data_IF_290444288056
#
_entry.id   IF_290444288056
#
_cell.length_a   1.000
_cell.length_b   1.000
_cell.length_c   1.000
_cell.angle_alpha   90.00
_cell.angle_beta   90.00
_cell.angle_gamma   90.00
#
_symmetry.space_group_name_H-M   'P 1'
#
loop_
_entity.id
_entity.type
_entity.pdbx_description
1 polymer ?
#
# COMPACT_ATOMS: atom_id res chain seq x y z
N UNK A 1 -5.84 0.32 20.62
CA UNK A 1 -5.80 0.72 18.89
C UNK A 1 -5.65 -0.98 18.22
N UNK A 2 -5.98 -1.78 17.89
CA UNK A 2 -5.78 -3.05 17.09
C UNK A 2 -5.04 -2.80 16.24
N UNK A 3 -3.64 -3.32 15.86
CA UNK A 3 -2.75 -3.31 14.78
C UNK A 3 -2.99 -4.42 14.24
N UNK A 4 -2.57 -4.53 12.76
CA UNK A 4 -2.40 -6.07 11.92
C UNK A 4 -1.16 -6.47 12.84
N UNK A 5 -1.43 -7.80 12.96
CA UNK A 5 -0.37 -8.91 13.98
C UNK A 5 -0.21 -9.81 12.49
N UNK A 6 1.42 -9.89 12.58
CA UNK A 6 1.84 -11.14 11.20
C UNK A 6 0.92 -12.64 11.51
N UNK A 7 0.36 -12.90 10.53
CA UNK A 7 -0.36 -14.32 10.34
C UNK A 7 0.08 -15.05 9.53
N UNK A 8 0.55 -16.96 9.55
CA UNK A 8 1.43 -17.77 9.26
C UNK A 8 0.80 -17.96 7.30
N UNK A 9 -0.39 -17.13 7.42
CA UNK A 9 -1.14 -17.20 6.07
C UNK A 9 -0.87 -16.35 5.07
N UNK A 10 -0.07 -15.32 5.70
CA UNK A 10 0.76 -14.53 4.64
C UNK A 10 1.72 -14.69 3.40
N UNK A 11 2.24 -15.99 3.89
CA UNK A 11 3.33 -16.27 3.32
C UNK A 11 3.10 -16.84 1.75
N UNK A 12 1.79 -16.87 1.34
CA UNK A 12 0.91 -17.64 0.59
C UNK A 12 0.70 -15.97 -0.59
N UNK A 13 0.66 -14.88 0.55
CA UNK A 13 -0.51 -13.66 -0.60
C UNK A 13 0.62 -13.01 -1.70
N UNK A 14 0.13 -12.23 -2.18
CA UNK A 14 0.74 -11.35 -3.07
C UNK A 14 1.53 -10.30 -2.51
N UNK A 15 0.99 -10.01 -1.12
CA UNK A 15 1.71 -8.76 0.09
C UNK A 15 1.42 -9.44 1.24
N UNK A 16 2.07 -8.69 2.08
CA UNK A 16 2.52 -8.87 3.05
C UNK A 16 3.34 -7.69 4.18
N UNK A 17 2.84 -7.51 5.19
CA UNK A 17 3.00 -6.61 6.11
C UNK A 17 4.95 -7.00 6.44
N UNK A 18 6.01 -6.05 6.51
CA UNK A 18 7.18 -6.15 7.13
C UNK A 18 7.30 -5.46 8.37
N UNK A 19 8.51 -5.63 9.37
CA UNK A 19 9.20 -5.14 10.51
C UNK A 19 10.64 -4.89 10.76
N UNK A 20 10.95 -4.83 11.69
CA UNK A 20 12.37 -4.97 11.54
C UNK A 20 12.73 -6.60 12.19
N UNK A 21 11.56 -7.63 12.42
CA UNK A 21 12.09 -8.51 13.01
C UNK A 21 11.79 -9.60 11.65
N UNK A 22 10.95 -9.38 10.42
CA UNK A 22 10.65 -10.00 9.76
C UNK A 22 10.58 -9.21 8.09
N UNK A 23 12.06 -8.90 7.76
CA UNK A 23 12.63 -7.51 6.92
C UNK A 23 11.80 -8.16 5.01
N UNK A 24 11.81 -7.66 4.13
CA UNK A 24 11.08 -7.73 3.10
C UNK A 24 11.85 -8.93 2.15
N UNK A 25 11.75 -9.63 1.69
CA UNK A 25 12.61 -10.99 0.97
C UNK A 25 12.65 -10.48 -0.82
N UNK A 26 14.04 -10.93 -0.75
CA UNK A 26 14.59 -10.70 -2.03
C UNK A 26 13.77 -11.20 -3.45
N UNK A 27 12.54 -10.88 -3.34
CA UNK A 27 11.72 -11.41 -4.53
C UNK A 27 11.25 -10.19 -5.26
N UNK A 28 11.25 -10.19 -6.57
CA UNK A 28 11.37 -8.67 -7.30
C UNK A 28 9.72 -8.30 -6.72
N UNK A 29 9.81 -6.86 -6.51
CA UNK A 29 8.66 -6.51 -5.45
C UNK A 29 8.38 -4.62 -5.62
N UNK A 30 7.28 -4.62 -4.81
CA UNK A 30 7.14 -2.92 -4.94
C UNK A 30 6.97 -3.23 -3.19
N UNK A 31 7.91 -1.89 -2.81
CA UNK A 31 8.15 -1.85 -2.03
C UNK A 31 7.69 -0.33 -1.15
N UNK A 32 6.67 -0.24 0.15
CA UNK A 32 5.82 0.67 0.68
C UNK A 32 6.57 0.84 2.23
N UNK A 33 7.24 1.69 2.45
CA UNK A 33 7.57 1.90 3.65
C UNK A 33 6.70 3.32 4.31
N UNK A 34 6.05 2.70 5.28
CA UNK A 34 4.80 3.07 5.79
C UNK A 34 4.80 4.65 6.79
N UNK A 35 4.34 5.87 6.59
CA UNK A 35 4.77 7.05 7.13
C UNK A 35 5.00 7.36 9.01
N UNK A 36 4.19 6.24 9.37
CA UNK A 36 4.25 5.96 11.00
C UNK A 36 5.60 4.95 11.12
N UNK A 37 6.39 4.85 10.20
CA UNK A 37 7.54 4.06 10.54
C UNK A 37 8.66 5.00 11.29
N UNK A 38 9.30 4.53 12.10
CA UNK A 38 10.56 5.97 12.91
C UNK A 38 11.87 5.08 12.02
N UNK A 39 11.74 4.16 11.76
CA UNK A 39 13.41 3.68 11.10
C UNK A 39 13.16 3.82 9.75
N UNK A 40 14.40 3.80 8.87
CA UNK A 40 14.74 3.71 7.46
C UNK A 40 14.81 2.21 6.68
N UNK A 41 14.31 1.54 5.79
CA UNK A 41 14.95 0.50 5.49
C UNK A 41 16.27 0.48 4.22
N UNK A 42 16.74 -0.34 4.67
CA UNK A 42 18.59 0.02 3.83
C UNK A 42 18.51 -0.70 2.84
N UNK A 43 18.64 -0.36 2.23
CA UNK A 43 18.72 -0.95 0.67
C UNK A 43 20.55 -1.47 -0.12
N UNK A 44 20.99 -1.96 -1.13
CA UNK A 44 22.42 -1.92 -1.53
C UNK A 44 22.53 -0.73 -1.71
N UNK A 45 23.89 -0.66 -2.25
CA UNK A 45 24.89 0.54 -2.44
C UNK A 45 23.95 2.01 -1.86
N UNK A 46 24.34 2.06 -0.66
CA UNK A 46 24.09 2.95 0.55
C UNK A 46 22.74 3.62 0.43
N UNK A 47 21.66 3.26 -0.75
CA UNK A 47 20.24 3.33 -0.89
C UNK A 47 19.32 3.47 0.45
N UNK A 48 18.65 3.87 0.90
CA UNK A 48 17.60 3.62 1.93
C UNK A 48 16.39 4.17 1.89
N UNK A 49 14.79 3.73 1.92
CA UNK A 49 13.51 4.03 1.89
C UNK A 49 13.16 4.99 3.58
N UNK A 50 13.05 6.05 3.32
CA UNK A 50 12.45 6.67 4.27
C UNK A 50 11.32 6.74 4.49
N UNK A 51 10.66 6.86 5.60
CA UNK A 51 8.94 6.84 5.75
C UNK A 51 8.58 7.58 4.56
N UNK A 52 7.23 6.84 4.23
CA UNK A 52 6.76 7.41 3.47
C UNK A 52 7.18 6.92 1.47
N UNK A 53 8.75 6.60 1.77
CA UNK A 53 9.20 6.07 0.34
C UNK A 53 8.33 5.24 -0.31
N UNK A 54 8.42 4.99 -1.41
CA UNK A 54 8.07 3.47 -2.36
C UNK A 54 9.85 3.55 -3.41
N UNK A 55 9.85 1.84 -3.18
CA UNK A 55 10.21 1.64 -4.32
C UNK A 55 9.33 0.56 -5.10
N UNK A 56 9.92 0.29 -6.10
CA UNK A 56 9.28 -0.99 -7.11
C UNK A 56 11.02 -1.14 -8.25
N UNK A 57 11.02 -2.89 -8.18
CA UNK A 57 12.18 -3.62 -8.75
C UNK A 57 12.86 -4.74 -8.07
N UNK A 58 13.73 -5.01 -8.86
CA UNK A 58 14.10 -6.23 -7.74
C UNK A 58 14.99 -6.29 -6.66
N UNK A 59 14.83 -6.71 -5.57
CA UNK A 59 15.14 -6.64 -4.15
C UNK A 59 16.73 -6.95 -4.04
N UNK A 60 17.43 -5.93 -3.62
CA UNK A 60 19.12 -6.45 -2.89
C UNK A 60 18.81 -7.75 -2.35
N UNK A 61 20.09 -8.72 -2.19
CA UNK A 61 19.83 -9.85 -1.65
C UNK A 61 19.17 -9.99 0.03
N UNK A 62 20.07 -8.78 0.84
CA UNK A 62 19.59 -8.40 2.14
C UNK A 62 19.37 -7.30 2.57
N UNK A 63 18.03 -6.52 2.16
CA UNK A 63 17.49 -5.45 2.90
C UNK A 63 17.26 -5.49 4.26
N UNK A 64 17.58 -4.75 5.24
CA UNK A 64 17.62 -4.62 6.39
C UNK A 64 17.07 -3.36 7.02
N UNK A 65 16.50 -3.60 8.26
CA UNK A 65 16.33 -2.42 8.91
C UNK A 65 17.32 -1.84 9.83
N UNK A 66 16.90 -0.30 9.50
CA UNK A 66 18.08 0.29 10.50
C UNK A 66 18.17 0.25 12.05
N UNK A 67 19.25 -0.02 12.59
CA UNK A 67 19.50 -0.61 13.79
C UNK A 67 18.50 0.17 15.00
N UNK A 68 17.72 -0.22 15.75
CA UNK A 68 17.67 0.45 16.92
C UNK A 68 16.49 1.52 16.53
N UNK A 69 15.63 1.36 15.25
CA UNK A 69 14.36 2.35 15.16
C UNK A 69 13.39 0.71 14.74
N UNK A 70 12.18 1.07 15.10
CA UNK A 70 10.91 0.64 14.73
C UNK A 70 10.57 0.92 13.26
N UNK A 71 10.59 0.11 12.19
CA UNK A 71 10.08 0.22 11.15
C UNK A 71 8.71 -0.59 10.93
N UNK A 72 7.97 0.00 10.04
CA UNK A 72 6.92 -0.55 8.98
C UNK A 72 6.50 -0.49 7.73
N UNK A 73 6.14 -1.57 7.22
CA UNK A 73 6.37 -1.53 5.59
C UNK A 73 5.58 -2.83 5.22
N UNK A 74 5.29 -2.10 3.70
CA UNK A 74 4.12 -3.14 2.72
C UNK A 74 5.02 -4.18 1.67
N UNK A 75 5.32 -5.17 1.81
CA UNK A 75 5.59 -5.69 0.31
C UNK A 75 4.47 -6.53 -0.29
N UNK A 76 4.38 -5.86 -1.56
CA UNK A 76 3.52 -6.72 -2.76
C UNK A 76 4.89 -7.25 -3.89
N UNK A 77 4.47 -8.81 -3.87
CA UNK A 77 5.31 -9.69 -4.58
C UNK A 77 4.49 -8.69 -6.52
N UNK A 78 5.58 -9.02 -6.97
CA UNK A 78 5.74 -8.83 -8.57
C UNK A 78 5.77 -9.36 -9.66
N UNK A 79 4.70 -9.50 -10.26
CA UNK A 79 5.44 -10.80 -11.96
C UNK A 79 6.60 -9.73 -12.16
N UNK A 80 7.75 -10.63 -12.66
CA UNK A 80 9.10 -10.15 -12.62
C UNK A 80 8.93 -9.20 -13.99
N UNK A 81 8.83 -7.62 -13.59
CA UNK A 81 9.07 -6.52 -13.84
C UNK A 81 10.44 -6.68 -14.72
N UNK A 82 10.79 -6.67 -15.94
CA UNK A 82 11.72 -6.46 -16.74
C UNK A 82 12.14 -4.94 -16.68
N UNK A 83 11.76 -4.27 -16.20
CA UNK A 83 12.02 -2.63 -16.19
C UNK A 83 12.99 -2.68 -14.71
N UNK A 84 13.48 -1.88 -14.93
CA UNK A 84 15.17 -1.01 -14.11
C UNK A 84 14.81 -0.54 -12.79
N UNK A 85 14.78 -0.78 -11.58
CA UNK A 85 14.79 -0.09 -10.43
C UNK A 85 14.52 1.10 -10.17
N UNK A 86 13.05 1.81 -9.73
CA UNK A 86 12.82 2.88 -9.57
C UNK A 86 11.99 3.41 -8.28
N UNK A 87 12.43 4.23 -7.79
CA UNK A 87 12.35 4.98 -6.63
C UNK A 87 11.75 6.31 -6.03
N UNK A 88 10.49 6.93 -5.84
CA UNK A 88 9.84 7.95 -5.35
C UNK A 88 10.06 8.55 -4.05
N UNK A 89 10.28 9.13 -3.34
CA UNK A 89 10.24 9.90 -2.16
C UNK A 89 8.63 10.36 -1.72
N UNK A 90 8.89 10.20 -0.34
CA UNK A 90 7.16 10.44 -0.06
C UNK A 90 6.54 12.05 -0.94
N UNK A 91 7.79 12.93 -1.27
CA UNK A 91 6.81 13.89 -2.20
C UNK A 91 6.78 14.22 -3.57
N UNK A 92 7.35 13.11 -3.97
CA UNK A 92 7.14 12.57 -5.47
C UNK A 92 5.67 11.55 -6.07
N UNK A 93 5.28 11.53 -4.30
CA UNK A 93 4.27 10.58 -4.61
C UNK A 93 2.58 11.62 -4.67
N UNK A 94 1.98 11.67 -5.91
CA UNK A 94 1.05 12.49 -5.73
C UNK A 94 -0.26 12.19 -4.69
N UNK A 95 -0.79 12.92 -3.94
CA UNK A 95 -1.57 13.48 -2.90
C UNK A 95 -3.07 14.11 -2.80
N UNK A 96 -4.01 13.37 -2.86
CA UNK A 96 -5.82 13.93 -2.74
C UNK A 96 -5.98 13.99 -1.78
N UNK A 97 -6.08 14.82 -1.67
CA UNK A 97 -6.84 15.57 -0.24
C UNK A 97 -8.34 16.00 -0.18
N UNK A 98 -9.56 15.82 0.91
CA UNK A 98 -10.98 15.23 0.43
C UNK A 98 -11.11 15.50 2.09
N UNK A 99 -12.18 16.62 2.66
CA UNK A 99 -13.01 16.50 3.97
C UNK A 99 -12.31 15.24 4.70
N UNK A 100 -11.67 14.63 5.95
CA UNK A 100 -11.49 13.76 6.20
C UNK A 100 -10.86 12.36 6.13
N UNK A 101 -10.42 12.73 4.93
CA UNK A 101 -9.56 11.91 3.46
C UNK A 101 -8.21 12.27 3.26
N UNK A 102 -7.50 11.50 3.08
CA UNK A 102 -6.10 11.64 2.50
C UNK A 102 -5.75 10.50 1.79
N UNK A 103 -5.01 10.68 -0.06
CA UNK A 103 -5.21 9.49 -0.38
C UNK A 103 -4.07 9.85 -1.38
N UNK A 104 -3.17 8.94 -1.28
CA UNK A 104 -1.82 9.22 -1.97
C UNK A 104 -1.70 7.73 -3.49
N UNK A 105 -1.45 8.09 -4.34
CA UNK A 105 -1.38 7.38 -5.42
C UNK A 105 -0.08 7.18 -5.91
N UNK A 106 0.22 5.59 -5.10
CA UNK A 106 1.65 5.67 -4.88
C UNK A 106 2.38 4.76 -6.65
N UNK A 107 1.24 3.92 -6.79
CA UNK A 107 1.90 3.48 -8.43
C UNK A 107 0.49 3.57 -9.40
N UNK A 108 0.40 3.61 -10.90
CA UNK A 108 -0.46 3.51 -11.15
C UNK A 108 -0.95 4.68 -11.86
N UNK A 109 -2.48 4.68 -12.24
CA UNK A 109 -3.41 6.03 -12.81
C UNK A 109 -4.51 5.73 -11.82
N UNK A 110 -5.08 6.72 -12.20
CA UNK A 110 -7.05 7.01 -11.33
C UNK A 110 -6.95 8.37 -12.09
N UNK A 111 -8.26 8.57 -13.03
CA UNK A 111 -8.22 9.22 -14.08
C UNK A 111 -7.51 10.27 -14.83
N UNK A 112 -6.93 11.86 -14.15
CA UNK A 112 -6.57 12.40 -14.72
C UNK A 112 -4.71 12.64 -13.82
N UNK A 113 -5.16 11.90 -12.62
CA UNK A 113 -3.91 11.78 -11.58
C UNK A 113 -3.38 9.79 -11.93
N UNK A 114 -2.05 10.87 -12.29
CA UNK A 114 -0.64 9.17 -12.50
C UNK A 114 0.72 9.80 -11.69
N UNK A 115 0.98 8.43 -11.06
CA UNK A 115 2.04 8.09 -10.34
C UNK A 115 2.89 7.82 -11.65
N UNK A 116 4.35 8.38 -11.06
CA UNK A 116 5.34 8.28 -12.13
C UNK A 116 5.71 6.59 -12.19
N UNK A 117 5.22 5.84 -10.88
CA UNK A 117 5.68 4.04 -11.05
C UNK A 117 4.57 3.78 -11.64
N UNK A 118 4.62 2.69 -12.82
CA UNK A 118 3.89 1.57 -13.24
C UNK A 118 3.21 0.35 -12.39
N UNK A 119 1.66 0.39 -12.68
CA UNK A 119 1.35 -0.74 -12.02
C UNK A 119 0.01 -0.88 -13.07
N UNK A 120 -0.30 -2.40 -12.87
CA UNK A 120 -1.57 -2.29 -13.93
C UNK A 120 -2.79 -2.42 -12.66
N UNK A 121 -3.07 -0.67 -13.12
CA UNK A 121 -4.56 0.00 -12.40
C UNK A 121 -4.15 0.88 -11.45
N UNK A 122 -4.33 0.92 -10.52
CA UNK A 122 -3.62 1.77 -9.57
C UNK A 122 -3.58 1.02 -8.04
N UNK A 123 -2.69 1.53 -7.54
CA UNK A 123 -1.91 1.14 -5.95
C UNK A 123 -2.23 2.68 -4.80
N UNK A 124 -3.00 2.72 -3.89
CA UNK A 124 -3.41 3.88 -3.04
C UNK A 124 -3.03 3.44 -1.41
N UNK A 125 -2.53 4.54 -0.97
CA UNK A 125 -2.50 4.92 0.87
C UNK A 125 -3.71 5.21 0.71
N UNK A 126 -4.52 4.98 1.43
CA UNK A 126 -5.77 5.52 1.89
C UNK A 126 -5.78 5.93 3.92
N UNK A 127 -5.84 7.22 3.81
CA UNK A 127 -5.94 7.35 5.35
C UNK A 127 -7.36 8.48 5.28
N UNK A 128 -8.05 7.84 6.44
CA UNK A 128 -9.66 7.91 6.24
C UNK A 128 -10.06 8.58 7.97
N UNK A 129 -10.05 9.36 8.46
CA UNK A 129 -10.84 9.92 9.27
C UNK A 129 -12.01 9.35 10.29
N UNK A 130 -12.00 9.05 11.70
CA UNK A 130 -13.33 9.03 11.90
C UNK A 130 -14.81 9.24 11.29
N UNK A 131 -16.27 8.39 11.11
CA UNK A 131 -17.13 8.74 10.84
C UNK A 131 -17.07 9.05 9.43
N UNK A 132 -15.78 9.36 8.41
CA UNK A 132 -15.69 9.76 6.93
C UNK A 132 -16.08 8.24 6.03
N UNK A 133 -16.44 8.35 5.14
CA UNK A 133 -16.68 7.87 4.09
C UNK A 133 -15.81 7.96 2.78
N UNK A 134 -15.15 6.92 2.30
CA UNK A 134 -14.59 6.98 0.82
C UNK A 134 -14.91 6.62 0.12
N UNK A 135 -15.13 6.63 -1.33
CA UNK A 135 -15.77 5.94 -2.37
C UNK A 135 -14.66 5.66 -3.98
N UNK A 136 -14.70 4.84 -4.23
CA UNK A 136 -13.68 3.69 -5.14
C UNK A 136 -14.06 4.75 -5.89
N UNK A 137 -13.01 5.00 -6.95
CA UNK A 137 -12.37 6.05 -7.80
C UNK A 137 -13.26 5.91 -9.74
N UNK A 138 -13.45 4.51 -9.90
CA UNK A 138 -13.71 3.83 -10.65
C UNK A 138 -14.72 2.70 -10.34
N UNK A 139 -15.20 1.93 -10.99
CA UNK A 139 -16.04 1.03 -11.45
C UNK A 139 -15.29 -0.26 -11.50
N UNK A 140 -14.63 -0.82 -10.47
CA UNK A 140 -13.49 -1.30 -10.41
C UNK A 140 -13.54 -2.78 -9.81
N UNK A 141 -12.67 -3.79 -9.92
CA UNK A 141 -12.52 -4.51 -8.76
C UNK A 141 -11.41 -4.07 -7.96
N UNK A 142 -11.15 -3.90 -6.75
CA UNK A 142 -10.34 -3.61 -5.60
C UNK A 142 -10.15 -4.81 -4.51
N UNK A 143 -8.81 -4.70 -4.15
CA UNK A 143 -8.58 -5.29 -3.02
C UNK A 143 -8.22 -4.43 -1.98
N UNK A 144 -8.88 -4.37 -0.77
CA UNK A 144 -8.85 -3.68 0.02
C UNK A 144 -7.69 -4.30 1.12
N UNK A 145 -6.57 -3.77 1.87
CA UNK A 145 -5.62 -4.07 2.94
C UNK A 145 -5.89 -3.17 3.79
N UNK A 146 -6.61 -3.51 5.24
CA UNK A 146 -6.20 -2.78 6.18
C UNK A 146 -5.31 -3.00 7.15
N UNK A 147 -4.21 -1.55 7.30
CA UNK A 147 -3.00 -1.47 8.11
C UNK A 147 -3.25 -1.26 9.36
N UNK A 148 -4.07 -0.55 9.89
CA UNK A 148 -4.45 0.28 11.25
C UNK A 148 -5.88 0.54 11.17
N UNK A 149 -6.83 0.06 12.00
CA UNK A 149 -8.00 0.83 12.67
C UNK A 149 -8.86 -0.38 11.86
N UNK A 150 -10.27 0.20 11.32
CA UNK A 150 -11.02 -0.92 11.29
C UNK A 150 -11.75 -0.14 9.86
N UNK A 151 -12.15 -0.72 8.38
CA UNK A 151 -13.19 -0.13 7.71
C UNK A 151 -14.41 -1.16 7.59
N UNK A 152 -15.24 -0.42 7.53
CA UNK A 152 -16.67 -1.12 7.06
C UNK A 152 -17.13 -0.91 5.20
N UNK A 153 -17.32 -2.57 5.06
CA UNK A 153 -17.87 -2.21 3.68
C UNK A 153 -19.41 -3.12 4.00
N UNK A 154 -20.41 -2.13 3.57
CA UNK A 154 -21.57 -2.71 3.67
C UNK A 154 -22.09 -2.95 4.86
N UNK A 155 -22.02 -4.03 5.23
CA UNK A 155 -22.58 -4.82 6.73
C UNK A 155 -21.42 -5.67 7.24
N UNK A 156 -20.07 -5.36 6.41
CA UNK A 156 -18.55 -5.91 6.98
C UNK A 156 -17.84 -5.29 7.82
N UNK A 157 -17.33 -5.94 8.45
CA UNK A 157 -16.32 -4.66 9.21
C UNK A 157 -14.86 -5.70 8.30
N UNK A 158 -13.86 -4.79 7.92
CA UNK A 158 -12.69 -5.02 7.34
C UNK A 158 -11.73 -4.57 8.60
N UNK A 159 -11.07 -5.56 9.46
CA UNK A 159 -10.24 -5.39 10.61
C UNK A 159 -8.67 -4.87 9.68
N UNK A 160 -7.96 -4.39 10.80
CA UNK A 160 -6.21 -4.20 10.26
C UNK A 160 -5.71 -5.81 10.25
N UNK A 161 -5.13 -5.83 9.29
CA UNK A 161 -4.35 -7.55 8.87
C UNK A 161 -5.15 -7.94 8.28
N UNK A 162 -6.41 -7.86 7.90
CA UNK A 162 -7.29 -8.17 6.85
C UNK A 162 -7.31 -7.93 5.50
N UNK A 163 -7.72 -8.59 4.46
CA UNK A 163 -7.61 -8.50 3.00
C UNK A 163 -9.05 -8.37 2.53
N UNK A 164 -10.07 -7.29 1.97
CA UNK A 164 -11.42 -7.72 1.38
C UNK A 164 -11.45 -7.35 -0.17
N UNK A 165 -11.88 -8.22 -0.65
CA UNK A 165 -12.44 -8.21 -2.18
C UNK A 165 -13.60 -7.40 -2.44
N UNK A 166 -13.88 -6.11 -2.91
CA UNK A 166 -14.61 -5.31 -3.25
C UNK A 166 -15.00 -5.12 -5.10
N UNK A 167 -16.26 -5.27 -5.18
CA UNK A 167 -16.53 -4.93 -7.09
C UNK A 167 -17.21 -3.14 -6.59
N UNK A 168 -17.49 -3.27 -8.20
CA UNK A 168 -18.05 -1.89 -8.75
C UNK A 168 -17.80 -0.36 -7.85
N UNK A 169 -19.06 0.90 -7.72
CA UNK A 169 -18.94 1.22 -7.12
C UNK A 169 -19.04 1.25 -5.23
N UNK A 170 -17.92 0.72 -4.58
CA UNK A 170 -18.12 0.43 -2.98
C UNK A 170 -17.38 1.89 -2.31
N UNK A 171 -18.11 2.40 -1.20
CA UNK A 171 -18.04 3.05 -0.58
C UNK A 171 -17.51 2.33 0.97
N UNK A 172 -16.47 3.05 1.43
CA UNK A 172 -16.16 2.51 2.59
C UNK A 172 -16.01 3.26 3.84
N UNK A 173 -16.60 3.20 5.01
CA UNK A 173 -16.71 3.97 6.31
C UNK A 173 -15.68 3.38 6.99
N UNK A 174 -15.14 4.83 7.78
CA UNK A 174 -14.52 4.54 9.15
C UNK A 174 -14.88 4.86 10.33
N UNK A 175 -15.37 3.82 11.33
CA UNK A 175 -15.98 4.03 12.63
C UNK A 175 -14.59 5.12 13.83
N UNK A 176 -13.82 4.77 13.25
CA UNK A 176 -12.66 5.56 13.64
C UNK A 176 -11.06 5.86 12.90
N UNK A 177 -10.41 6.14 12.95
CA UNK A 177 -8.95 6.79 12.05
C UNK A 177 -8.63 5.40 11.84
N UNK A 178 -8.55 5.24 10.16
CA UNK A 178 -8.23 4.08 9.81
C UNK A 178 -7.31 4.34 8.57
N UNK A 179 -6.19 3.27 8.20
CA UNK A 179 -5.40 2.99 7.32
C UNK A 179 -5.23 2.21 6.18
N UNK A 180 -5.50 2.10 5.32
CA UNK A 180 -6.02 1.01 4.17
C UNK A 180 -5.15 1.25 3.06
N UNK A 181 -4.15 0.09 2.54
CA UNK A 181 -3.99 -0.18 1.35
C UNK A 181 -4.80 -0.34 0.18
N UNK A 182 -5.35 0.35 -0.81
CA UNK A 182 -5.85 -0.31 -1.48
C UNK A 182 -5.41 -0.75 -3.35
N UNK A 183 -5.66 -1.41 -3.55
CA UNK A 183 -5.32 -2.05 -5.00
C UNK A 183 -6.38 -2.01 -5.93
N UNK A 184 -6.36 -1.01 -6.96
CA UNK A 184 -7.46 -1.15 -8.08
C UNK A 184 -6.65 -2.03 -9.15
N UNK A 185 -7.56 -2.76 -9.66
CA UNK A 185 -7.21 -3.93 -10.58
C UNK A 185 -7.20 -2.67 -12.01
N UNK A 186 -6.55 -2.84 -12.89
CA UNK A 186 -7.09 -2.22 -13.81
C UNK A 186 -8.37 -2.90 -14.44
N UNK A 187 -9.41 -1.83 -14.53
CA UNK A 187 -10.24 -2.22 -15.54
C UNK A 187 -10.17 -3.39 -16.73
N UNK A 188 -11.25 -4.03 -16.91
CA UNK A 188 -11.29 -4.75 -18.09
C UNK A 188 -12.39 -3.64 -18.90
N UNK A 189 -11.73 -2.12 -19.15
CA UNK A 189 -12.44 -1.84 -19.67
C UNK A 189 -12.23 -2.04 -21.66
N UNK A 190 -13.64 -2.27 -22.66
CA UNK A 190 -13.38 -2.71 -23.52
C UNK A 190 -13.05 -0.84 -24.16
N UNK A 191 -11.45 -1.15 -25.37
CA UNK A 191 -10.67 0.19 -25.63
C UNK A 191 -11.95 1.00 -26.29
N UNK A 192 -12.28 2.48 -25.92
CA UNK A 192 -12.38 3.35 -26.66
C UNK A 192 -12.15 2.85 -28.24
#
# INVERSE_FOLDING_TARGET
>A
MIEARFGPRQAEQAWRLFDETTPPCGIPSLIYLLEDAVGRLMLDGNEALYPGDIYIGPLPQAPHAEPGLPLRGIQIAMPALQAAAQRLCKTQIPVVTAPGSRTRLLAGRIKQCSSPLPWPGALIDLRLDATMGWTLPCQCKARIIVVSGELQYRDTPIRAGSEQLVSDTATLYANQRSHALIWLDADDQPGD
#
